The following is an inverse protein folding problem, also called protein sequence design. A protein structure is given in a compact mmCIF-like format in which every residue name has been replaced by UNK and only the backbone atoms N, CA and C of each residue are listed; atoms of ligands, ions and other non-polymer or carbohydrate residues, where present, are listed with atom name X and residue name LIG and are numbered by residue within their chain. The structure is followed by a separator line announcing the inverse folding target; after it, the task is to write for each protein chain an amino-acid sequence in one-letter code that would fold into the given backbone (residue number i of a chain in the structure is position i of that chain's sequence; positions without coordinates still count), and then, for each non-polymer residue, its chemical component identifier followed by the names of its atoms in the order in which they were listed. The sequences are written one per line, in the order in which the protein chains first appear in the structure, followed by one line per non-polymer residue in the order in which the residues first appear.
data_IF_798283903579
#
_entry.id   IF_798283903579
#
_cell.length_a   1.000
_cell.length_b   1.000
_cell.length_c   1.000
_cell.angle_alpha   90.00
_cell.angle_beta   90.00
_cell.angle_gamma   90.00
#
_symmetry.space_group_name_H-M   'P 1'
#
loop_
_entity.id
_entity.type
_entity.pdbx_description
1 polymer ?
#
# COMPACT_ATOMS: atom_id res chain seq x y z
N UNK A 1 13.53 14.33 4.44
CA UNK A 1 14.22 12.74 3.56
C UNK A 1 12.55 12.67 3.08
N UNK A 2 12.61 12.78 2.29
CA UNK A 2 11.28 12.49 1.05
C UNK A 2 11.70 11.07 0.44
N UNK A 3 12.07 10.03 0.72
CA UNK A 3 12.29 9.01 -0.30
C UNK A 3 11.47 8.23 -1.31
N UNK A 4 11.36 8.88 -2.42
CA UNK A 4 10.50 8.01 -3.31
C UNK A 4 9.75 6.68 -2.88
N UNK A 5 10.41 5.79 -2.57
CA UNK A 5 10.28 4.08 -2.07
C UNK A 5 9.53 4.63 -0.65
N UNK A 6 9.19 5.52 0.00
CA UNK A 6 8.75 5.58 1.22
C UNK A 6 7.05 5.12 0.69
N UNK A 7 6.77 4.07 1.88
CA UNK A 7 5.90 3.26 1.92
C UNK A 7 4.48 4.44 1.70
N UNK A 8 4.76 5.21 2.52
CA UNK A 8 3.80 6.32 2.34
C UNK A 8 3.36 6.88 1.49
N UNK A 9 4.28 7.59 0.43
CA UNK A 9 4.21 8.30 -0.31
C UNK A 9 3.15 8.12 -1.11
N UNK A 10 2.73 8.81 -2.02
CA UNK A 10 1.62 8.52 -3.60
C UNK A 10 2.19 7.45 -3.87
N UNK A 11 2.87 7.26 -4.22
CA UNK A 11 3.71 6.30 -5.01
C UNK A 11 3.66 4.59 -4.60
N UNK A 12 4.00 5.00 -3.40
CA UNK A 12 4.29 3.82 -2.82
C UNK A 12 2.89 3.57 -2.23
N UNK A 13 1.84 3.72 -1.91
CA UNK A 13 0.76 3.64 -1.60
C UNK A 13 0.05 2.85 -3.15
N UNK A 14 0.49 3.66 -4.33
CA UNK A 14 -0.21 2.84 -5.36
C UNK A 14 0.26 1.52 -5.73
N UNK A 15 1.66 1.53 -5.37
CA UNK A 15 2.65 -0.03 -5.68
C UNK A 15 1.66 -0.85 -4.55
N UNK A 16 1.84 -0.42 -3.50
CA UNK A 16 0.97 -1.51 -2.16
C UNK A 16 -0.45 -2.26 -2.66
N UNK A 17 -1.16 -1.19 -3.74
CA UNK A 17 -2.79 -1.72 -4.60
C UNK A 17 -2.25 -2.60 -5.18
N UNK A 18 -1.32 -2.01 -6.00
CA UNK A 18 -1.00 -2.97 -7.13
C UNK A 18 -0.37 -4.28 -7.11
N UNK A 19 0.83 -4.60 -6.17
CA UNK A 19 0.74 -5.51 -5.67
C UNK A 19 -0.16 -6.59 -5.05
N UNK A 20 -0.59 -5.69 -4.22
CA UNK A 20 -1.90 -6.82 -3.71
C UNK A 20 -2.86 -7.23 -4.67
N UNK A 21 -3.24 -6.98 -5.53
CA UNK A 21 -3.86 -7.58 -6.75
C UNK A 21 -3.79 -8.98 -6.73
N UNK A 22 -2.04 -9.27 -7.01
CA UNK A 22 -1.59 -10.73 -7.13
C UNK A 22 -1.42 -11.37 -6.41
N UNK A 23 -1.03 -10.69 -4.88
CA UNK A 23 -0.19 -11.07 -3.91
C UNK A 23 -0.89 -11.21 -2.71
N UNK A 24 -1.19 -11.85 -1.41
CA UNK A 24 -1.79 -11.60 0.22
C UNK A 24 -0.93 -10.35 0.88
N UNK A 25 -2.17 -9.39 0.68
CA UNK A 25 -1.53 -8.34 1.73
C UNK A 25 -0.71 -8.57 2.84
N UNK A 26 -0.49 -9.71 3.35
CA UNK A 26 0.54 -9.61 4.72
C UNK A 26 2.37 -9.91 3.73
N UNK A 27 1.84 -10.53 2.91
CA UNK A 27 3.67 -10.61 2.03
C UNK A 27 3.80 -9.32 1.57
N UNK A 28 3.36 -8.60 1.50
CA UNK A 28 3.28 -7.15 0.44
C UNK A 28 3.52 -6.10 1.35
N UNK A 29 2.95 -6.54 2.84
CA UNK A 29 3.35 -5.55 4.05
C UNK A 29 4.66 -5.78 4.90
N UNK A 30 5.02 -7.32 4.62
CA UNK A 30 6.60 -7.52 4.56
C UNK A 30 7.23 -6.90 4.18
N UNK A 31 7.28 -7.00 2.87
CA UNK A 31 8.72 -6.70 1.31
C UNK A 31 8.38 -5.43 1.48
N UNK A 32 7.16 -4.17 2.06
CA UNK A 32 7.15 -2.72 1.91
C UNK A 32 7.45 -2.13 3.50
N UNK A 33 8.05 -3.18 4.34
CA UNK A 33 8.42 -2.56 5.86
C UNK A 33 6.80 -1.83 6.60
N UNK A 34 6.23 -2.27 6.19
CA UNK A 34 4.84 -1.75 7.02
C UNK A 34 3.69 -2.77 7.34
N UNK A 35 2.97 -2.56 8.36
CA UNK A 35 2.19 -3.33 9.05
C UNK A 35 1.09 -3.98 8.58
N UNK A 36 0.55 -4.91 8.66
CA UNK A 36 -0.38 -5.81 7.66
C UNK A 36 -1.71 -4.72 8.13
N UNK A 37 -1.54 -4.02 9.44
CA UNK A 37 -3.11 -3.54 9.78
C UNK A 37 -3.26 -1.97 8.49
N UNK A 38 -1.81 -1.81 8.70
CA UNK A 38 -1.81 0.00 7.50
C UNK A 38 -1.53 -0.69 6.45
N UNK A 39 -1.14 -1.52 5.76
CA UNK A 39 -1.50 -1.40 4.28
C UNK A 39 -3.18 -2.35 4.44
N UNK A 40 -4.18 -2.95 5.02
CA UNK A 40 -5.23 -3.37 5.08
C UNK A 40 -5.78 -2.03 4.88
N UNK A 41 -5.87 -1.12 5.66
CA UNK A 41 -6.42 -0.06 5.80
C UNK A 41 -6.09 1.10 4.43
N UNK A 42 -5.16 0.79 3.93
CA UNK A 42 -4.93 1.41 2.27
C UNK A 42 -5.66 0.78 1.35
N UNK A 43 -5.17 -0.03 1.40
CA UNK A 43 -6.08 -1.41 0.43
C UNK A 43 -7.89 -1.00 0.07
N UNK A 44 -8.12 -1.35 1.58
CA UNK A 44 -9.88 -1.13 1.50
C UNK A 44 -10.08 0.76 1.60
N UNK A 45 -8.97 1.21 2.05
CA UNK A 45 -9.67 3.12 1.32
C UNK A 45 -9.57 3.15 -0.38
N UNK A 46 -8.51 2.43 -0.68
CA UNK A 46 -8.43 2.38 -2.68
C UNK A 46 -9.90 1.88 -2.83
N UNK A 47 -9.96 0.87 -2.58
CA UNK A 47 -11.28 -0.15 -2.98
C UNK A 47 -12.49 0.94 -2.58
N UNK A 48 -12.39 2.08 -1.84
CA UNK A 48 -13.73 2.78 -1.60
C UNK A 48 -13.62 4.16 -2.57
N UNK A 49 -12.80 4.75 -2.73
CA UNK A 49 -12.77 5.88 -3.18
C UNK A 49 -11.62 5.89 -4.47
N UNK A 50 -11.22 5.10 -4.96
CA UNK A 50 -10.25 5.32 -5.75
C UNK A 50 -8.63 5.42 -5.97
N UNK A 51 -8.16 6.23 -6.77
CA UNK A 51 -7.03 6.84 -6.66
C UNK A 51 -7.07 8.18 -5.74
N UNK A 52 -7.98 8.53 -5.55
CA UNK A 52 -8.30 9.82 -4.21
C UNK A 52 -8.11 9.19 -2.70
N UNK A 53 -8.11 8.02 -2.37
CA UNK A 53 -8.00 7.75 -0.99
C UNK A 53 -6.64 7.69 -0.29
#
# INVERSE_FOLDING_TARGET
MHHRNAPLSVEGRRRLVQRCQTRPIAHVAAEMGISRQCASKWVNRWRRHGEAG
#
